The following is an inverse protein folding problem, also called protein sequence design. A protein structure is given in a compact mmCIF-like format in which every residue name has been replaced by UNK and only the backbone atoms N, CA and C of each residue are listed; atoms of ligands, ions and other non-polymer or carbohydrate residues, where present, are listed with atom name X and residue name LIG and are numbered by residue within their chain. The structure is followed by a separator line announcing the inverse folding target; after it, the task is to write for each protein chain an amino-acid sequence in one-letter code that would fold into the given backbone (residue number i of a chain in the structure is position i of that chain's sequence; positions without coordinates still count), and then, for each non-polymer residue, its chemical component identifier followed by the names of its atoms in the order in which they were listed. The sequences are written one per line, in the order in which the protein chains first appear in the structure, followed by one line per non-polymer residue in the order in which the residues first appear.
data_IF_021213749438
#
_entry.id   IF_021213749438
#
_cell.length_a   1.000
_cell.length_b   1.000
_cell.length_c   1.000
_cell.angle_alpha   90.00
_cell.angle_beta   90.00
_cell.angle_gamma   90.00
#
_symmetry.space_group_name_H-M   'P 1'
#
loop_
_entity.id
_entity.type
_entity.pdbx_description
1 polymer ?
#
# COMPACT_ATOMS: atom_id res chain seq x y z
N UNK A 1 -10.54 4.72 -4.42
CA UNK A 1 -9.49 3.94 -5.45
C UNK A 1 -8.18 3.46 -4.73
N UNK A 2 -7.24 2.86 -4.52
CA UNK A 2 -6.09 2.73 -3.76
C UNK A 2 -4.85 2.75 -4.54
N UNK A 3 -3.74 3.31 -3.89
CA UNK A 3 -3.01 3.55 -4.97
C UNK A 3 -2.01 2.30 -4.08
N UNK A 4 -1.04 1.17 -4.87
CA UNK A 4 0.07 0.47 -4.99
C UNK A 4 1.35 1.05 -5.37
N UNK A 5 2.49 0.54 -4.52
CA UNK A 5 3.96 1.04 -4.50
C UNK A 5 4.42 -0.47 -5.55
N UNK A 6 5.04 -0.09 -6.67
CA UNK A 6 5.79 -1.11 -7.45
C UNK A 6 7.27 -1.16 -6.95
N UNK A 7 7.48 -2.41 -6.75
CA UNK A 7 9.06 -2.80 -7.00
C UNK A 7 9.74 -2.28 -5.99
N UNK A 8 10.32 -0.84 -6.57
CA UNK A 8 11.59 -0.50 -6.17
C UNK A 8 11.33 1.14 -5.30
N UNK A 9 10.10 1.44 -5.74
CA UNK A 9 8.76 2.42 -4.41
C UNK A 9 8.94 3.37 -5.63
N UNK A 10 9.41 3.52 -6.73
CA UNK A 10 9.14 4.70 -7.66
C UNK A 10 8.19 4.64 -8.65
N UNK A 11 7.25 4.25 -8.64
CA UNK A 11 6.62 3.74 -9.62
C UNK A 11 4.90 3.02 -8.62
N UNK A 12 4.39 3.62 -8.75
CA UNK A 12 2.54 3.05 -8.64
C UNK A 12 1.70 2.84 -9.03
N UNK A 13 0.71 2.15 -8.75
CA UNK A 13 -0.52 2.01 -9.87
C UNK A 13 -1.64 1.85 -8.95
N UNK A 14 -2.86 2.59 -9.55
CA UNK A 14 -4.30 2.91 -8.78
C UNK A 14 -5.27 1.50 -9.14
N UNK A 15 -5.70 1.01 -8.18
CA UNK A 15 -6.81 -0.59 -8.49
C UNK A 15 -7.96 0.37 -7.55
N UNK A 16 -9.48 -0.32 -7.99
CA UNK A 16 -10.23 -0.10 -7.33
C UNK A 16 -10.23 -1.07 -5.87
N UNK A 17 -11.35 -0.20 -4.45
CA UNK A 17 -10.61 -0.27 -3.16
C UNK A 17 -10.90 -1.64 -2.69
N UNK A 18 -11.75 -2.55 -3.55
CA UNK A 18 -11.86 -3.93 -2.91
C UNK A 18 -10.53 -4.61 -3.22
N UNK A 19 -9.42 -4.06 -3.99
CA UNK A 19 -8.15 -4.75 -3.98
C UNK A 19 -7.47 -4.50 -2.61
N UNK A 20 -6.59 -5.69 -2.52
CA UNK A 20 -5.62 -5.62 -1.91
C UNK A 20 -4.10 -6.01 -2.11
N UNK A 21 -3.08 -5.80 -1.26
CA UNK A 21 -1.89 -6.18 -2.00
C UNK A 21 -0.79 -7.05 -1.44
N UNK A 22 -0.19 -7.90 -1.53
CA UNK A 22 1.24 -7.99 -0.97
C UNK A 22 2.54 -8.51 -1.53
N UNK A 23 3.63 -8.31 -1.33
CA UNK A 23 5.23 -8.38 -1.70
C UNK A 23 5.04 -9.83 -1.66
N UNK A 24 5.01 -10.07 -2.86
CA UNK A 24 5.75 -11.59 -3.42
C UNK A 24 7.59 -11.62 -3.16
N UNK A 25 7.79 -10.59 -3.45
CA UNK A 25 9.70 -10.70 -3.18
C UNK A 25 9.99 -9.11 -3.67
N UNK A 26 11.05 -8.33 -3.68
CA UNK A 26 11.50 -7.48 -3.83
C UNK A 26 10.70 -6.41 -5.46
N UNK A 27 11.10 -7.90 -5.83
CA UNK A 27 10.68 -7.00 -7.83
C UNK A 27 8.79 -7.10 -7.70
N UNK A 28 8.26 -7.92 -7.19
CA UNK A 28 6.87 -8.26 -7.38
C UNK A 28 5.54 -8.09 -6.37
N UNK A 29 4.94 -7.64 -6.80
CA UNK A 29 3.46 -7.18 -6.14
C UNK A 29 2.54 -8.20 -6.53
N UNK A 30 1.68 -8.34 -5.65
CA UNK A 30 0.60 -9.51 -5.80
C UNK A 30 -0.75 -8.46 -5.14
N UNK A 31 -1.83 -8.40 -6.25
CA UNK A 31 -3.48 -7.86 -6.10
C UNK A 31 -4.34 -8.85 -6.05
N UNK A 32 -5.33 -9.06 -4.99
CA UNK A 32 -6.16 -9.76 -4.94
C UNK A 32 -7.31 -9.08 -4.38
N UNK A 33 -8.60 -9.52 -4.22
CA UNK A 33 -9.53 -9.66 -3.89
C UNK A 33 -10.66 -9.89 -2.66
N UNK A 34 -9.18 -11.31 -2.23
CA UNK A 34 -10.02 -11.88 -1.14
C UNK A 34 -10.96 -12.66 -0.29
N UNK A 35 -11.15 -13.01 -2.09
CA UNK A 35 -12.97 -13.18 -1.80
C UNK A 35 -13.00 -15.35 -1.91
N UNK A 36 -11.83 -15.80 -2.65
CA UNK A 36 -12.05 -17.43 -2.40
C UNK A 36 -10.44 -18.05 -2.71
N UNK A 37 -9.64 -19.00 -2.72
CA UNK A 37 -8.54 -19.09 -2.97
C UNK A 37 -8.53 -19.47 -4.46
N UNK A 38 -9.39 -20.08 -4.95
CA UNK A 38 -9.48 -20.15 -6.11
C UNK A 38 -9.85 -18.64 -7.45
N UNK A 39 -9.55 -17.38 -6.67
CA UNK A 39 -9.83 -16.21 -7.45
C UNK A 39 -8.70 -15.87 -8.13
N UNK A 40 -8.81 -15.29 -9.28
CA UNK A 40 -8.04 -14.80 -10.16
C UNK A 40 -6.85 -13.86 -9.50
N UNK A 41 -5.60 -14.07 -10.04
CA UNK A 41 -4.54 -13.44 -9.06
C UNK A 41 -3.81 -12.21 -10.27
N UNK A 42 -3.69 -11.14 -9.78
CA UNK A 42 -2.85 -9.80 -10.53
C UNK A 42 -1.38 -10.05 -9.98
N UNK A 43 -0.48 -10.26 -10.62
CA UNK A 43 1.28 -10.10 -10.13
C UNK A 43 1.55 -8.57 -11.23
N UNK A 44 2.49 -8.17 -10.56
CA UNK A 44 3.19 -7.03 -11.06
C UNK A 44 4.38 -7.09 -10.81
N UNK A 45 5.25 -7.11 -11.71
CA UNK A 45 6.86 -7.31 -11.22
C UNK A 45 7.34 -6.47 -12.28
N UNK A 46 8.91 -5.93 -11.65
CA UNK A 46 9.56 -5.09 -12.04
C UNK A 46 10.94 -5.78 -12.64
N UNK A 47 11.07 -5.25 -13.82
CA UNK A 47 11.81 -5.97 -14.50
C UNK A 47 13.31 -4.53 -14.77
N UNK A 48 13.90 -4.96 -14.33
CA UNK A 48 15.06 -3.55 -14.68
C UNK A 48 15.97 -4.34 -16.06
N UNK A 49 15.80 -3.13 -17.06
CA UNK A 49 16.21 -3.65 -18.35
C UNK A 49 17.50 -3.52 -17.95
N UNK A 50 18.62 -3.95 -18.02
CA UNK A 50 20.04 -3.94 -17.31
C UNK A 50 20.46 -3.03 -19.00
N UNK A 51 21.11 -1.45 -18.73
CA UNK A 51 21.44 -0.58 -19.58
C UNK A 51 23.14 -0.88 -20.35
N UNK A 52 22.63 -1.93 -21.15
CA UNK A 52 23.32 -2.65 -21.79
C UNK A 52 23.23 -2.11 -23.17
N UNK A 53 23.91 -0.33 -23.50
CA UNK A 53 23.87 0.71 -24.49
C UNK A 53 23.46 1.87 -24.45
N UNK A 54 23.82 3.21 -25.27
CA UNK A 54 23.39 4.39 -24.86
C UNK A 54 21.89 3.80 -26.05
N UNK A 55 20.97 3.25 -25.98
CA UNK A 55 19.47 3.33 -26.75
C UNK A 55 19.18 4.27 -26.88
N UNK A 56 18.82 5.24 -27.51
CA UNK A 56 17.99 6.75 -27.33
C UNK A 56 16.56 6.55 -26.77
N UNK A 57 15.42 6.89 -26.31
CA UNK A 57 14.24 6.76 -26.01
C UNK A 57 13.03 5.99 -27.47
N UNK A 58 13.54 6.79 -28.25
CA UNK A 58 12.79 6.40 -29.72
C UNK A 58 13.27 5.10 -30.00
N UNK A 59 14.56 4.33 -30.05
CA UNK A 59 14.90 3.45 -31.04
C UNK A 59 13.85 2.23 -29.24
N UNK A 60 14.04 2.03 -27.64
CA UNK A 60 13.71 1.18 -27.19
C UNK A 60 12.33 1.37 -27.20
N UNK A 61 11.21 2.80 -27.72
CA UNK A 61 10.04 2.55 -28.62
C UNK A 61 9.48 1.57 -29.62
N UNK A 62 10.27 1.87 -30.38
CA UNK A 62 10.72 0.80 -32.00
C UNK A 62 10.71 -0.37 -31.67
N UNK A 63 11.66 -0.68 -30.72
CA UNK A 63 11.48 -2.09 -30.70
C UNK A 63 10.51 -2.95 -29.56
N UNK A 64 10.49 -2.21 -28.69
CA UNK A 64 9.27 -2.61 -28.23
C UNK A 64 7.42 -2.50 -28.73
N UNK A 65 7.61 -1.70 -29.75
CA UNK A 65 6.34 -1.62 -30.65
C UNK A 65 7.12 -2.89 -31.59
N UNK A 66 7.99 -3.36 -31.78
CA UNK A 66 8.31 -4.81 -32.60
C UNK A 66 7.78 -5.90 -31.61
N UNK A 67 8.26 -6.38 -30.67
CA UNK A 67 8.40 -7.19 -29.67
C UNK A 67 6.28 -7.32 -29.85
N UNK A 68 5.56 -6.12 -30.04
CA UNK A 68 3.97 -6.12 -29.49
C UNK A 68 3.25 -6.57 -30.91
N UNK A 69 4.00 -6.63 -32.28
CA UNK A 69 3.97 -6.97 -33.47
C UNK A 69 4.04 -8.72 -33.27
N UNK A 70 5.10 -9.10 -33.02
CA UNK A 70 5.64 -10.48 -32.48
C UNK A 70 4.54 -11.40 -31.62
N UNK A 71 3.98 -10.81 -30.88
CA UNK A 71 2.72 -11.50 -30.07
C UNK A 71 1.38 -11.02 -30.46
N UNK A 72 1.32 -10.48 -32.25
CA UNK A 72 -0.31 -9.80 -32.53
C UNK A 72 -0.76 -8.82 -32.06
N UNK A 73 -0.15 -8.49 -31.34
CA UNK A 73 -0.79 -6.85 -30.98
C UNK A 73 -0.97 -5.94 -31.40
N UNK A 74 -1.04 -4.60 -31.10
CA UNK A 74 -0.71 -3.23 -30.86
C UNK A 74 -0.43 -2.54 -29.73
N UNK A 75 0.59 -2.28 -30.01
CA UNK A 75 1.06 -1.09 -28.72
C UNK A 75 0.46 0.17 -28.58
N UNK A 76 -0.37 0.40 -27.53
CA UNK A 76 -0.84 1.59 -26.85
C UNK A 76 0.24 2.36 -26.78
N UNK A 77 0.30 3.44 -26.86
CA UNK A 77 1.26 4.75 -26.58
C UNK A 77 0.58 5.95 -25.85
N UNK A 78 1.28 6.00 -24.20
CA UNK A 78 0.91 7.29 -23.74
C UNK A 78 1.78 8.03 -23.39
N UNK A 79 1.41 9.48 -22.87
CA UNK A 79 3.01 10.45 -22.56
C UNK A 79 4.07 9.96 -21.67
N UNK A 80 3.46 9.00 -20.58
CA UNK A 80 5.19 8.54 -19.82
C UNK A 80 4.91 6.81 -20.37
N UNK A 81 4.50 6.30 -20.60
CA UNK A 81 4.02 4.96 -20.82
C UNK A 81 3.96 4.51 -22.33
N UNK A 82 4.06 2.88 -22.54
CA UNK A 82 3.74 2.42 -23.64
C UNK A 82 3.15 0.90 -23.19
N UNK A 83 2.54 0.39 -23.64
CA UNK A 83 1.97 -1.58 -23.59
C UNK A 83 1.54 -1.72 -24.29
N UNK A 84 0.94 -3.19 -24.02
CA UNK A 84 0.82 -3.81 -24.78
C UNK A 84 -0.07 -5.69 -24.09
N UNK A 85 -0.79 -5.86 -25.27
CA UNK A 85 -0.98 -7.80 -24.13
C UNK A 85 -0.84 -8.32 -24.82
N UNK A 86 -1.45 -9.75 -24.22
CA UNK A 86 -1.76 -11.03 -24.70
C UNK A 86 -1.85 -11.79 -23.71
N UNK A 87 -2.40 -12.83 -24.66
CA UNK A 87 -2.61 -14.13 -23.52
C UNK A 87 -1.31 -15.62 -23.91
N UNK A 88 -1.17 -15.53 -22.62
CA UNK A 88 -0.36 -16.75 -22.70
C UNK A 88 -0.37 -18.05 -22.29
N UNK A 89 0.27 -19.01 -22.76
CA UNK A 89 -0.76 -20.34 -22.68
C UNK A 89 1.02 -21.18 -22.00
N UNK A 90 1.63 -20.50 -21.51
CA UNK A 90 2.70 -21.05 -20.63
C UNK A 90 2.94 -22.33 -19.99
N UNK A 91 1.34 -22.19 -19.18
CA UNK A 91 0.92 -23.19 -18.37
C UNK A 91 0.00 -23.91 -18.70
N UNK A 92 -0.17 -25.57 -18.50
CA UNK A 92 -1.31 -26.29 -18.85
C UNK A 92 -2.47 -25.90 -18.38
N UNK A 93 -2.71 -25.51 -17.27
CA UNK A 93 -4.10 -25.29 -16.36
C UNK A 93 -4.22 -23.87 -16.10
N UNK A 94 -3.68 -23.19 -16.59
CA UNK A 94 -3.67 -21.93 -16.16
C UNK A 94 -3.61 -20.87 -17.28
N UNK A 95 -4.81 -20.21 -17.30
CA UNK A 95 -5.13 -19.00 -18.07
C UNK A 95 -4.12 -17.90 -17.57
N UNK A 96 -3.41 -16.72 -18.15
CA UNK A 96 -2.27 -15.59 -18.33
C UNK A 96 -2.72 -14.75 -19.10
N UNK A 97 -3.54 -13.93 -18.86
CA UNK A 97 -2.95 -12.43 -19.54
C UNK A 97 -2.37 -11.59 -19.12
N UNK A 98 -0.87 -11.62 -20.48
CA UNK A 98 0.06 -10.38 -19.95
C UNK A 98 0.21 -8.98 -20.41
N UNK A 99 0.16 -7.95 -19.82
CA UNK A 99 0.24 -6.50 -20.11
C UNK A 99 1.75 -6.43 -19.63
N UNK A 100 2.73 -5.97 -20.77
CA UNK A 100 4.37 -5.33 -20.62
C UNK A 100 4.21 -4.06 -20.82
N UNK A 101 4.62 -3.66 -20.20
CA UNK A 101 4.35 -1.80 -19.52
C UNK A 101 5.92 -1.02 -19.75
N UNK A 102 5.97 -0.44 -21.04
CA UNK A 102 7.41 0.25 -20.58
C UNK A 102 7.28 1.38 -19.97
N UNK A 103 7.72 1.89 -19.22
CA UNK A 103 7.38 3.22 -18.34
C UNK A 103 9.04 3.82 -17.39
N UNK A 104 9.31 4.56 -18.18
CA UNK A 104 10.85 5.49 -18.08
C UNK A 104 11.88 4.21 -18.15
N UNK A 105 12.81 4.15 -18.09
CA UNK A 105 13.78 2.80 -17.95
C UNK A 105 13.29 1.53 -17.77
N UNK A 106 12.20 1.42 -16.82
CA UNK A 106 11.59 0.11 -16.61
C UNK A 106 10.87 -0.54 -17.31
N UNK A 107 10.53 -2.27 -17.29
CA UNK A 107 9.52 -2.85 -18.11
C UNK A 107 8.75 -3.57 -16.71
N UNK A 108 7.95 -2.90 -16.69
CA UNK A 108 6.72 -3.51 -15.78
C UNK A 108 5.77 -4.74 -16.17
N UNK A 109 5.86 -5.46 -15.89
CA UNK A 109 5.20 -7.14 -16.10
C UNK A 109 4.00 -7.37 -15.13
N UNK A 110 3.06 -7.04 -16.02
CA UNK A 110 1.41 -7.03 -14.91
C UNK A 110 0.73 -7.99 -15.73
N UNK A 111 0.56 -9.10 -14.91
CA UNK A 111 0.01 -10.72 -15.08
C UNK A 111 -1.53 -10.70 -14.44
N UNK A 112 -2.57 -11.20 -15.10
CA UNK A 112 -3.45 -12.06 -14.19
C UNK A 112 -3.76 -13.11 -14.60
N UNK A 113 -3.56 -14.17 -13.56
CA UNK A 113 -3.76 -15.61 -13.96
C UNK A 113 -5.15 -16.44 -13.54
N UNK A 114 -5.53 -17.36 -13.92
CA UNK A 114 -6.64 -17.75 -13.60
C UNK A 114 -6.54 -19.24 -13.73
N UNK A 115 -7.83 -19.92 -13.56
CA UNK A 115 -7.70 -21.37 -13.65
C UNK A 115 -8.28 -21.45 -15.38
N UNK A 116 -7.38 -22.54 -16.39
CA UNK A 116 -7.57 -22.25 -17.51
C UNK A 116 -9.66 -22.55 -17.68
N UNK A 117 -9.89 -22.22 -18.60
CA UNK A 117 -11.49 -23.03 -18.89
C UNK A 117 -12.26 -21.80 -18.33
N UNK A 118 -11.71 -20.78 -17.58
CA UNK A 118 -12.67 -19.54 -16.69
C UNK A 118 -12.47 -18.46 -17.57
N UNK A 119 -12.05 -18.42 -18.46
CA UNK A 119 -11.66 -17.11 -19.45
C UNK A 119 -13.05 -16.40 -19.35
N UNK A 120 -14.16 -17.11 -19.94
CA UNK A 120 -15.77 -16.07 -20.13
C UNK A 120 -16.36 -15.76 -18.90
N UNK A 121 -15.81 -16.70 -17.59
CA UNK A 121 -16.86 -15.83 -16.03
C UNK A 121 -16.61 -14.83 -15.96
N UNK A 122 -17.65 -14.28 -15.32
CA UNK A 122 -18.10 -12.93 -15.11
C UNK A 122 -16.58 -12.53 -14.50
N UNK A 123 -16.44 -13.31 -13.23
CA UNK A 123 -15.21 -12.54 -12.12
C UNK A 123 -13.76 -12.78 -13.05
N UNK A 124 -13.49 -13.43 -14.05
CA UNK A 124 -12.67 -13.04 -14.97
C UNK A 124 -12.64 -11.95 -15.79
N UNK A 125 -13.45 -11.95 -16.43
CA UNK A 125 -14.10 -10.79 -17.22
C UNK A 125 -14.05 -9.38 -16.24
N UNK A 126 -14.56 -9.07 -15.16
CA UNK A 126 -14.62 -8.19 -14.59
C UNK A 126 -12.82 -7.76 -14.08
N UNK A 127 -12.02 -8.84 -13.78
CA UNK A 127 -10.74 -8.54 -13.44
C UNK A 127 -9.83 -8.04 -14.67
N UNK A 128 -10.15 -8.38 -15.78
CA UNK A 128 -9.72 -8.14 -16.94
C UNK A 128 -9.89 -6.90 -17.38
N UNK A 129 -11.24 -6.18 -17.32
CA UNK A 129 -11.44 -5.22 -17.15
C UNK A 129 -10.72 -4.19 -16.79
N UNK A 130 -10.66 -4.33 -15.28
CA UNK A 130 -10.51 -3.38 -14.12
C UNK A 130 -8.57 -3.33 -14.13
N UNK A 131 -8.10 -4.78 -14.63
CA UNK A 131 -6.66 -4.86 -14.71
C UNK A 131 -5.94 -4.30 -16.11
N UNK A 132 -6.73 -3.95 -17.16
CA UNK A 132 -7.24 -2.41 -17.54
C UNK A 132 -6.66 -1.39 -17.48
N UNK A 133 -7.86 -1.14 -16.33
CA UNK A 133 -7.56 0.41 -15.51
C UNK A 133 -6.26 0.66 -15.09
N UNK A 134 -5.95 -0.48 -14.14
CA UNK A 134 -4.64 -0.52 -13.46
C UNK A 134 -3.67 0.23 -14.28
N UNK A 135 -3.47 -0.65 -15.42
CA UNK A 135 -2.33 -0.70 -16.25
C UNK A 135 -1.99 0.81 -16.51
N UNK A 136 -3.40 1.13 -17.03
CA UNK A 136 -3.51 2.48 -17.95
C UNK A 136 -3.08 3.44 -16.70
N UNK A 137 -3.18 2.83 -15.35
CA UNK A 137 -3.41 4.24 -14.12
C UNK A 137 -1.59 4.06 -13.52
N UNK A 138 -0.71 3.13 -14.28
CA UNK A 138 0.76 3.39 -13.93
C UNK A 138 1.19 4.77 -13.69
N UNK A 139 1.78 5.42 -13.36
CA UNK A 139 2.52 6.19 -12.91
C UNK A 139 4.19 6.55 -12.01
N UNK A 140 4.75 7.59 -11.63
CA UNK A 140 5.50 7.31 -11.33
C UNK A 140 5.01 8.05 -9.73
N UNK A 141 5.35 7.56 -8.65
CA UNK A 141 5.20 8.07 -6.75
C UNK A 141 5.57 9.71 -7.13
N UNK A 142 6.37 10.17 -7.32
CA UNK A 142 6.63 12.03 -7.75
C UNK A 142 5.71 12.42 -8.32
N UNK A 143 4.49 11.66 -9.12
CA UNK A 143 3.40 12.61 -9.67
C UNK A 143 2.19 12.81 -8.96
N UNK A 144 2.06 11.88 -7.25
CA UNK A 144 1.36 12.31 -6.59
C UNK A 144 1.50 13.33 -6.03
N UNK A 145 1.02 14.46 -5.40
CA UNK A 145 0.53 15.69 -4.39
C UNK A 145 1.03 14.89 -3.14
N UNK A 146 0.65 14.25 -2.76
CA UNK A 146 0.70 13.55 -1.13
C UNK A 146 1.21 11.87 -1.99
N UNK A 147 2.03 11.47 -1.37
CA UNK A 147 2.41 9.95 -1.62
C UNK A 147 1.97 8.87 -0.21
N UNK A 148 0.65 8.86 -0.48
CA UNK A 148 -0.28 8.56 0.52
C UNK A 148 -0.17 6.94 -0.52
N UNK A 149 -0.02 6.10 0.31
CA UNK A 149 -0.41 4.27 -0.27
C UNK A 149 -0.91 3.61 0.38
N UNK A 150 -1.70 2.64 -0.50
CA UNK A 150 -2.19 1.58 0.59
C UNK A 150 -1.20 0.81 1.17
N UNK A 151 -1.37 0.67 2.59
CA UNK A 151 -0.94 -0.70 3.73
C UNK A 151 -0.62 -2.10 2.50
N UNK A 152 0.49 -2.77 2.46
CA UNK A 152 0.78 -4.04 1.76
C UNK A 152 0.01 -4.97 3.19
N UNK A 153 -0.42 -6.26 2.61
CA UNK A 153 -0.37 -7.38 3.46
C UNK A 153 0.51 -7.51 5.08
N UNK A 154 1.86 -7.43 4.21
CA UNK A 154 3.23 -7.26 4.81
C UNK A 154 3.52 -6.34 5.94
N UNK A 155 2.98 -5.12 5.44
CA UNK A 155 3.00 -4.05 6.62
C UNK A 155 2.25 -4.32 7.91
N UNK A 156 0.74 -4.61 7.38
CA UNK A 156 -0.07 -4.93 8.39
C UNK A 156 0.04 -6.15 9.34
N UNK A 157 0.25 -7.32 8.54
CA UNK A 157 0.83 -8.82 8.87
C UNK A 157 2.40 -7.89 10.27
N UNK A 158 2.83 -7.55 9.42
CA UNK A 158 4.25 -7.03 10.85
C UNK A 158 4.01 -6.45 11.87
N UNK A 159 3.17 -5.25 11.82
CA UNK A 159 2.66 -4.77 13.12
C UNK A 159 1.57 -5.38 13.75
N UNK A 160 0.84 -6.72 12.84
CA UNK A 160 0.06 -7.29 14.20
C UNK A 160 0.84 -8.25 14.56
N UNK A 161 2.17 -8.78 14.52
CA UNK A 161 2.95 -9.65 14.92
C UNK A 161 3.78 -8.79 16.32
N UNK A 162 4.14 -7.66 16.12
CA UNK A 162 4.66 -6.61 16.22
C UNK A 162 4.29 -6.35 17.83
N UNK A 163 2.69 -6.21 17.66
CA UNK A 163 1.34 -5.60 18.32
C UNK A 163 1.68 -7.01 19.33
N UNK A 164 1.09 -8.21 18.81
CA UNK A 164 1.31 -9.40 19.37
C UNK A 164 1.80 -9.68 20.38
N UNK A 165 3.32 -9.56 20.42
CA UNK A 165 4.56 -9.37 21.19
C UNK A 165 4.37 -8.48 22.24
N UNK A 166 4.39 -7.19 22.05
CA UNK A 166 4.00 -6.14 23.28
C UNK A 166 2.82 -6.58 24.22
N UNK A 167 1.75 -7.05 24.01
CA UNK A 167 0.77 -7.21 24.78
C UNK A 167 0.64 -9.11 25.22
N UNK A 168 1.99 -9.42 24.85
CA UNK A 168 2.08 -10.91 25.14
C UNK A 168 0.59 -11.69 25.20
N UNK A 169 -0.28 -11.41 23.73
CA UNK A 169 -1.05 -12.47 23.23
C UNK A 169 -0.94 -12.84 22.26
N UNK A 170 -1.55 -13.32 21.36
CA UNK A 170 -1.59 -14.51 20.29
C UNK A 170 -2.50 -13.20 19.25
N UNK A 171 -1.45 -13.45 17.90
CA UNK A 171 -1.80 -12.96 16.60
C UNK A 171 -2.93 -12.50 16.15
N UNK A 172 -3.55 -13.42 16.13
CA UNK A 172 -5.43 -13.53 15.93
C UNK A 172 -6.01 -12.88 17.24
N UNK A 173 -5.78 -12.55 17.72
CA UNK A 173 -6.49 -11.72 18.89
C UNK A 173 -6.02 -10.16 19.01
N UNK A 174 -5.13 -9.68 17.70
CA UNK A 174 -5.07 -8.55 18.05
C UNK A 174 -6.00 -7.92 17.49
N UNK A 175 -6.88 -8.36 16.26
CA UNK A 175 -8.36 -7.49 15.89
C UNK A 175 -9.42 -7.05 16.76
N UNK A 176 -9.19 -7.82 18.11
CA UNK A 176 -10.20 -7.79 19.20
C UNK A 176 -9.62 -6.06 19.75
N UNK A 177 -8.46 -5.91 19.70
CA UNK A 177 -8.14 -4.35 20.24
C UNK A 177 -8.05 -3.79 19.17
N UNK A 178 -9.09 -3.66 17.80
CA UNK A 178 -9.57 -2.21 17.60
C UNK A 178 -10.31 -2.19 18.06
N UNK A 179 -11.62 -3.08 18.23
CA UNK A 179 -12.61 -3.21 18.47
C UNK A 179 -13.46 -2.84 20.09
N UNK A 180 -12.45 -3.46 20.82
CA UNK A 180 -13.05 -3.52 22.79
C UNK A 180 -12.24 -1.90 23.68
N UNK A 181 -11.32 -1.25 22.90
CA UNK A 181 -10.94 -0.42 23.77
C UNK A 181 -9.62 -0.65 24.97
N UNK A 182 -9.74 -2.60 24.60
CA UNK A 182 -8.54 -3.23 25.11
C UNK A 182 -6.83 -2.31 24.80
N UNK A 183 -6.50 -1.27 23.90
CA UNK A 183 -5.55 -1.00 23.50
C UNK A 183 -5.01 0.30 23.95
N UNK A 184 -6.07 1.43 24.39
CA UNK A 184 -5.84 1.42 25.59
C UNK A 184 -5.37 1.68 26.71
N UNK A 185 -5.97 0.46 27.49
CA UNK A 185 -5.63 -0.02 29.01
C UNK A 185 -4.28 -0.53 28.55
N UNK A 186 -4.20 -1.79 28.28
CA UNK A 186 -2.56 -1.64 27.86
C UNK A 186 -1.37 -0.67 27.73
N UNK A 187 -1.50 0.14 26.84
CA UNK A 187 -0.74 1.35 26.69
C UNK A 187 -0.59 1.79 27.96
N UNK A 188 -1.74 2.54 28.59
CA UNK A 188 -1.37 3.17 30.21
C UNK A 188 -1.11 2.32 30.66
N UNK A 189 -0.82 0.88 31.24
CA UNK A 189 -0.54 -0.15 32.01
C UNK A 189 1.38 0.24 31.96
N UNK A 190 1.52 0.02 30.39
CA UNK A 190 2.97 -0.18 29.87
C UNK A 190 3.61 1.46 30.03
N UNK A 191 2.95 2.33 29.95
CA UNK A 191 3.69 3.64 29.90
C UNK A 191 3.36 4.38 31.51
N UNK A 192 2.81 3.55 32.63
CA UNK A 192 3.09 3.59 33.49
C UNK A 192 3.99 3.36 34.01
N UNK A 193 5.16 2.41 33.76
CA UNK A 193 6.04 1.21 33.90
C UNK A 193 7.46 2.54 33.61
N UNK A 194 7.99 2.97 34.70
CA UNK A 194 8.80 3.64 33.96
C UNK A 194 10.35 3.45 33.42
N UNK A 195 10.59 2.20 32.75
CA UNK A 195 11.92 1.74 32.22
C UNK A 195 12.05 2.08 30.82
N UNK A 196 10.29 2.11 30.06
CA UNK A 196 10.23 2.66 28.67
C UNK A 196 11.75 3.40 27.90
N UNK A 197 12.08 4.57 28.11
CA UNK A 197 13.10 5.51 28.08
C UNK A 197 14.21 4.42 27.81
N UNK A 198 14.97 3.39 28.45
CA UNK A 198 15.63 2.49 28.49
C UNK A 198 15.70 0.94 27.63
N UNK A 199 14.87 1.10 26.96
CA UNK A 199 14.26 0.08 25.90
C UNK A 199 14.54 0.16 24.85
N UNK A 200 14.73 -0.68 23.95
CA UNK A 200 15.36 -0.81 22.32
C UNK A 200 14.48 0.13 21.60
N UNK A 201 14.82 0.15 20.44
CA UNK A 201 13.81 1.98 19.75
C UNK A 201 12.52 0.84 19.01
N UNK A 202 12.78 -0.11 18.85
CA UNK A 202 11.59 -1.23 18.56
C UNK A 202 10.46 -1.49 18.63
N UNK A 203 10.60 -1.17 19.93
CA UNK A 203 9.91 -1.21 20.88
C UNK A 203 8.93 0.11 21.28
N UNK A 204 9.52 1.16 20.66
CA UNK A 204 9.07 2.89 20.99
C UNK A 204 8.17 2.60 19.40
N UNK A 205 9.03 1.64 18.43
CA UNK A 205 7.93 1.79 17.24
C UNK A 205 6.42 0.65 17.36
N UNK A 206 6.61 -0.07 18.25
CA UNK A 206 5.63 -1.13 18.42
C UNK A 206 4.52 -0.16 19.54
N UNK A 207 4.96 0.49 20.09
CA UNK A 207 3.83 1.32 21.14
C UNK A 207 3.14 2.12 19.83
N UNK A 208 4.07 3.19 19.54
CA UNK A 208 3.29 4.19 18.16
C UNK A 208 2.17 3.39 17.34
N UNK A 209 2.57 1.76 17.01
CA UNK A 209 1.40 1.02 16.30
C UNK A 209 0.53 0.69 17.55
N UNK A 210 0.61 0.16 18.36
CA UNK A 210 -0.51 0.00 19.53
C UNK A 210 -1.05 1.41 19.51
N UNK A 211 -0.68 2.74 19.53
CA UNK A 211 -1.73 3.68 20.01
C UNK A 211 -1.94 4.68 18.70
N UNK A 212 -1.86 3.87 16.93
CA UNK A 212 -2.47 3.58 16.46
C UNK A 212 -3.91 3.24 16.59
N UNK A 213 -3.61 1.52 17.23
CA UNK A 213 -5.22 0.81 17.19
C UNK A 213 -6.06 1.76 18.13
N UNK A 214 -5.57 2.13 19.41
CA UNK A 214 -6.04 3.13 19.70
C UNK A 214 -7.03 4.08 19.47
N UNK A 215 -5.88 5.13 18.56
CA UNK A 215 -6.56 5.99 17.73
C UNK A 215 -8.07 5.77 17.13
N UNK A 216 -7.63 4.52 15.74
CA UNK A 216 -8.50 4.05 15.34
C UNK A 216 -9.91 3.18 16.37
N UNK A 217 -9.77 2.51 17.30
CA UNK A 217 -11.10 1.88 18.06
C UNK A 217 -11.61 3.20 18.45
N UNK A 218 -11.05 4.62 19.27
CA UNK A 218 -11.91 5.51 19.31
C UNK A 218 -12.41 6.65 18.78
N UNK A 219 -11.95 6.66 17.16
CA UNK A 219 -12.59 7.40 16.19
C UNK A 219 -12.52 6.39 14.45
N UNK A 220 -13.36 5.95 14.43
CA UNK A 220 -13.43 4.65 13.30
C UNK A 220 -13.34 5.84 11.91
N UNK A 221 -13.45 7.09 11.72
CA UNK A 221 -12.73 7.28 10.59
C UNK A 221 -11.68 7.46 10.29
N UNK A 222 -10.42 6.75 11.14
CA UNK A 222 -8.98 6.86 10.47
C UNK A 222 -8.88 5.59 10.15
N UNK A 223 -7.69 5.46 9.20
CA UNK A 223 -7.32 3.85 8.77
C UNK A 223 -6.20 4.18 8.54
N UNK A 224 -5.50 2.99 8.35
CA UNK A 224 -3.80 2.99 7.79
C UNK A 224 -3.45 2.96 6.40
N UNK A 225 -2.62 4.06 6.24
CA UNK A 225 -2.17 4.62 4.62
C UNK A 225 -0.48 4.09 5.24
N UNK A 226 0.60 4.42 4.10
CA UNK A 226 1.90 4.34 3.91
C UNK A 226 2.23 5.57 3.35
N UNK A 227 3.03 6.55 4.13
CA UNK A 227 4.11 7.98 3.76
C UNK A 227 5.33 7.42 2.95
N UNK A 228 5.07 7.65 2.07
CA UNK A 228 6.40 7.64 1.25
C UNK A 228 7.28 8.47 0.87
N UNK A 229 7.89 9.15 1.75
CA UNK A 229 8.12 10.92 1.10
C UNK A 229 9.94 10.57 1.54
N UNK A 230 10.33 12.20 0.86
CA UNK A 230 11.73 12.13 1.01
C UNK A 230 12.62 11.79 2.94
N UNK A 231 11.61 11.85 3.78
CA UNK A 231 12.37 11.51 5.12
C UNK A 231 11.86 9.89 5.14
N UNK A 232 11.25 9.38 4.41
CA UNK A 232 11.60 7.84 4.45
C UNK A 232 10.11 7.07 4.21
N UNK A 233 9.96 5.71 4.64
CA UNK A 233 8.60 5.37 4.71
C UNK A 233 7.84 5.11 5.89
N UNK A 234 6.86 5.61 6.18
CA UNK A 234 5.91 5.09 7.45
C UNK A 234 4.83 4.91 7.55
N UNK A 235 4.19 4.02 8.88
CA UNK A 235 2.65 4.14 8.50
C UNK A 235 2.19 5.39 9.33
N UNK A 236 0.95 5.54 9.07
CA UNK A 236 0.13 6.93 9.33
C UNK A 236 -0.97 6.40 9.77
N UNK A 237 -1.81 7.60 10.07
CA UNK A 237 -3.31 7.22 9.90
C UNK A 237 -3.81 8.30 9.37
N UNK A 238 -5.04 8.11 8.22
CA UNK A 238 -5.52 9.12 7.31
C UNK A 238 -7.44 9.51 7.80
N UNK A 239 -7.55 10.67 8.59
CA UNK A 239 -9.01 11.02 8.72
C UNK A 239 -9.17 11.13 6.89
N UNK A 240 -10.19 9.93 7.16
CA UNK A 240 -11.26 9.76 5.92
C UNK A 240 -10.73 9.70 4.57
N UNK A 241 -11.00 10.09 3.62
CA UNK A 241 -10.50 10.19 2.53
C UNK A 241 -9.73 11.58 2.06
N UNK A 242 -9.44 12.48 3.13
CA UNK A 242 -8.75 14.05 3.42
C UNK A 242 -7.25 13.82 3.40
N UNK A 243 -6.55 14.92 2.38
CA UNK A 243 -5.32 15.10 2.84
C UNK A 243 -5.15 15.55 4.06
N UNK A 244 -5.41 14.86 5.32
CA UNK A 244 -5.14 15.08 6.86
C UNK A 244 -4.25 13.63 7.56
N UNK A 245 -3.21 14.04 7.86
CA UNK A 245 -2.72 12.46 8.55
C UNK A 245 -1.87 12.90 9.37
N UNK A 246 -2.06 11.57 10.72
CA UNK A 246 -1.27 11.75 12.11
C UNK A 246 -0.16 10.82 11.76
N UNK A 247 1.26 10.72 12.60
CA UNK A 247 1.78 9.50 12.93
C UNK A 247 1.87 9.27 14.12
N UNK A 248 0.99 7.90 14.30
CA UNK A 248 1.34 7.59 16.08
C UNK A 248 2.45 7.14 16.46
N UNK A 249 3.39 6.40 15.28
CA UNK A 249 4.94 6.13 15.54
C UNK A 249 5.66 7.02 16.58
N UNK A 250 5.56 8.11 14.90
CA UNK A 250 6.76 9.52 15.52
C UNK A 250 6.01 10.11 16.72
N UNK A 251 4.91 10.26 17.01
CA UNK A 251 3.86 10.84 17.86
C UNK A 251 4.98 10.53 19.41
N UNK A 252 4.47 8.80 19.93
CA UNK A 252 4.86 8.09 20.92
C UNK A 252 6.47 8.17 20.88
N UNK A 253 7.22 8.08 19.95
CA UNK A 253 8.66 8.07 20.21
C UNK A 253 9.21 9.87 20.34
N UNK A 254 8.81 10.82 19.78
CA UNK A 254 8.91 12.19 20.51
C UNK A 254 8.63 11.89 22.08
N UNK A 255 7.86 11.71 22.45
CA UNK A 255 7.04 12.15 23.88
C UNK A 255 7.96 10.96 24.78
N UNK A 256 8.39 9.56 24.43
CA UNK A 256 9.58 8.89 25.11
C UNK A 256 11.04 9.51 25.03
N UNK A 257 11.60 10.05 24.04
CA UNK A 257 12.31 11.00 23.95
C UNK A 257 12.60 11.99 24.88
N UNK A 258 11.36 13.05 24.72
CA UNK A 258 11.63 14.00 25.52
C UNK A 258 11.08 13.73 27.14
N UNK A 259 11.20 12.76 27.69
CA UNK A 259 10.95 12.10 28.90
C UNK A 259 9.29 12.40 29.20
N UNK A 260 8.72 12.57 28.80
CA UNK A 260 7.26 13.27 29.13
C UNK A 260 6.74 12.04 29.47
N UNK A 261 5.63 12.19 30.56
CA UNK A 261 4.77 11.40 31.09
C UNK A 261 3.53 11.49 30.31
N UNK A 262 3.37 9.90 29.89
CA UNK A 262 2.29 9.93 28.78
C UNK A 262 1.04 9.68 29.42
N UNK A 263 -0.41 10.22 29.49
CA UNK A 263 -1.38 9.92 29.30
C UNK A 263 -2.15 9.30 28.17
N UNK A 264 -2.43 8.02 28.14
CA UNK A 264 -3.19 7.42 26.50
C UNK A 264 -4.11 8.70 25.85
N UNK A 265 -5.49 8.46 27.19
CA UNK A 265 -6.57 9.17 26.93
C UNK A 265 -6.60 10.45 26.57
N UNK A 266 -5.73 11.12 26.70
CA UNK A 266 -5.27 12.49 27.04
C UNK A 266 -5.04 12.70 25.43
N UNK A 267 -3.76 12.07 25.09
CA UNK A 267 -2.96 12.35 23.98
C UNK A 267 -4.04 11.58 22.78
N UNK A 268 -4.68 10.58 23.28
CA UNK A 268 -5.79 10.64 21.94
C UNK A 268 -6.81 11.40 21.46
N UNK A 269 -7.43 12.14 22.79
CA UNK A 269 -8.60 13.32 22.50
C UNK A 269 -7.22 14.70 21.96
N UNK A 270 -6.60 14.79 22.41
CA UNK A 270 -5.66 15.91 21.95
C UNK A 270 -5.29 15.69 20.41
N UNK A 271 -5.02 14.27 20.10
CA UNK A 271 -4.80 14.23 18.84
C UNK A 271 -6.06 14.56 17.74
N UNK A 272 -7.17 14.39 18.00
CA UNK A 272 -8.22 14.28 17.31
C UNK A 272 -8.50 15.52 17.16
N UNK A 273 -8.68 16.16 18.75
CA UNK A 273 -8.91 17.62 18.56
C UNK A 273 -7.46 18.46 17.54
N UNK A 274 -6.88 17.84 17.96
CA UNK A 274 -5.93 18.59 16.55
C UNK A 274 -6.00 18.53 14.73
N UNK A 275 -6.25 17.36 14.87
CA UNK A 275 -6.87 16.80 13.48
C UNK A 275 -8.17 17.64 13.05
N UNK A 276 -9.32 17.60 13.95
CA UNK A 276 -10.63 19.20 13.37
C UNK A 276 -9.89 20.37 13.94
N UNK A 277 -9.00 20.96 14.35
CA UNK A 277 -8.67 22.10 14.64
C UNK A 277 -7.80 22.53 13.09
N UNK A 278 -7.15 21.83 12.77
CA UNK A 278 -6.44 21.54 11.22
C UNK A 278 -7.55 21.67 10.43
N UNK A 279 -8.70 21.02 10.64
CA UNK A 279 -10.17 20.95 9.50
C UNK A 279 -10.97 22.72 9.48
N UNK A 280 -10.98 23.11 10.80
CA UNK A 280 -11.31 24.58 10.83
C UNK A 280 -10.59 25.58 10.67
N UNK A 281 -9.75 25.56 10.16
CA UNK A 281 -8.27 26.64 9.57
C UNK A 281 -8.79 26.46 7.95
N UNK A 282 -8.66 25.23 7.42
CA UNK A 282 -8.78 25.22 6.00
C UNK A 282 -10.08 25.64 5.16
N UNK A 283 -10.22 26.73 4.38
CA UNK A 283 -11.91 26.49 4.34
C UNK A 283 -12.19 25.96 3.15
N UNK A 284 -10.97 25.47 2.23
CA UNK A 284 -11.14 24.30 1.27
C UNK A 284 -10.87 22.77 1.92
N UNK A 285 -11.08 22.05 2.40
CA UNK A 285 -10.38 20.99 2.56
C UNK A 285 -10.44 19.76 1.24
N UNK A 286 -9.34 19.82 1.00
CA UNK A 286 -8.67 18.86 0.30
C UNK A 286 -9.12 17.00 -0.10
N UNK A 287 -10.39 17.09 -0.78
CA UNK A 287 -10.65 15.20 -0.83
C UNK A 287 -9.51 14.58 -2.03
N UNK A 288 -8.72 13.55 -1.14
CA UNK A 288 -8.43 12.51 -2.16
C UNK A 288 -9.39 11.76 -2.91
N UNK A 289 -9.04 11.00 -4.33
CA UNK A 289 -9.66 10.52 -5.01
C UNK A 289 -9.57 9.07 -4.54
N UNK A 290 -8.34 8.78 -4.07
CA UNK A 290 -7.64 7.35 -3.21
C UNK A 290 -7.72 7.56 -1.99
N UNK A 291 -7.34 6.51 -1.52
CA UNK A 291 -7.17 5.55 -0.44
C UNK A 291 -8.65 5.75 0.37
N UNK A 292 -9.77 5.24 0.28
CA UNK A 292 -10.64 5.10 0.72
C UNK A 292 -11.74 3.91 -0.23
#
# INVERSE_FOLDING_TARGET
MKIFEIGNGQAIMMAPSHYYCAIENEQTLQIYRAKSEDEPIIRVSLLSLKQTEQRSEEQRLTEFKTQAKEHKTECICMPNKAYYSYDSNALEDVYMKVYEVMFGDQLIIVSLSATKGTEGKEDVLDHLVELKDMVESIDALASLELPLLEPTYNDMYYMSQEIANLFLIKQESVDEYYTSGKAIKRLQEIFNDRELSKQERSLHFTLGMAFGIALIYKYPDLHWVVVNDQYGRELALQYQNLAIQCFPISMIVKHIEDGEAVNIEMLLSNTHEQILATLKQEEDYKYLAYNY
#
